data_IF_482399937037
#
_entry.id   IF_482399937037
#
_cell.length_a   1.000
_cell.length_b   1.000
_cell.length_c   1.000
_cell.angle_alpha   90.00
_cell.angle_beta   90.00
_cell.angle_gamma   90.00
#
_symmetry.space_group_name_H-M   'P 1'
#
loop_
_entity.id
_entity.type
_entity.pdbx_description
1 polymer ?
#
# COMPACT_ATOMS: atom_id res chain seq x y z
N UNK A 1 -0.46 28.35 18.12
CA UNK A 1 0.80 28.89 18.51
C UNK A 1 1.34 28.03 20.07
N UNK A 2 0.67 27.18 20.32
CA UNK A 2 0.74 26.40 21.80
C UNK A 2 1.28 25.04 20.85
N UNK A 3 0.43 24.50 20.18
CA UNK A 3 1.34 22.91 19.78
C UNK A 3 2.13 23.47 18.78
N UNK A 4 2.62 24.57 18.06
CA UNK A 4 4.13 25.19 17.15
C UNK A 4 5.06 25.04 18.35
N UNK A 5 4.69 26.16 19.71
CA UNK A 5 5.82 25.95 20.62
C UNK A 5 6.06 24.30 21.51
N UNK A 6 5.03 23.62 21.75
CA UNK A 6 5.32 22.41 22.45
C UNK A 6 6.22 21.61 21.11
N UNK A 7 5.52 21.66 20.13
CA UNK A 7 6.77 20.68 19.06
C UNK A 7 7.91 21.51 18.48
N UNK A 8 8.48 22.48 19.50
CA UNK A 8 10.20 23.18 19.47
C UNK A 8 11.01 22.45 19.81
N UNK A 9 10.59 21.53 20.74
CA UNK A 9 11.48 20.60 21.24
C UNK A 9 11.01 19.55 21.30
N UNK A 10 11.51 17.93 20.52
CA UNK A 10 10.87 17.15 20.11
C UNK A 10 10.85 15.84 21.39
N UNK A 11 11.60 16.27 22.59
CA UNK A 11 11.91 15.89 23.95
C UNK A 11 10.59 15.85 24.87
N UNK A 12 10.46 17.08 25.05
CA UNK A 12 9.13 17.79 25.46
C UNK A 12 7.93 17.39 24.55
N UNK A 13 7.92 17.08 23.28
CA UNK A 13 6.74 17.40 22.68
C UNK A 13 6.42 15.44 22.95
N UNK A 14 7.21 14.59 23.17
CA UNK A 14 7.27 13.38 23.18
C UNK A 14 6.97 12.79 24.87
N UNK A 15 7.22 13.68 25.56
CA UNK A 15 6.74 13.51 26.87
C UNK A 15 5.29 14.04 27.27
N UNK A 16 4.87 14.97 26.56
CA UNK A 16 3.83 15.35 26.92
C UNK A 16 2.59 14.76 26.09
N UNK A 17 2.89 13.63 24.88
CA UNK A 17 1.81 13.07 24.16
C UNK A 17 1.38 11.91 25.67
N UNK A 18 1.35 11.80 26.32
CA UNK A 18 1.05 11.16 27.41
C UNK A 18 0.02 11.71 27.93
N UNK A 19 -0.17 12.84 28.75
CA UNK A 19 -1.10 13.77 29.13
C UNK A 19 -2.03 14.61 27.90
N UNK A 20 -1.48 14.79 26.59
CA UNK A 20 -2.07 15.10 25.70
C UNK A 20 -4.10 14.49 25.49
N UNK A 21 -4.77 15.47 25.65
CA UNK A 21 -6.26 14.97 25.05
C UNK A 21 -5.99 14.18 24.09
N UNK A 22 -6.78 13.07 23.79
CA UNK A 22 -6.93 12.79 22.19
C UNK A 22 -7.45 13.71 21.32
N UNK A 23 -8.21 14.51 21.75
CA UNK A 23 -8.66 15.13 20.40
C UNK A 23 -7.66 16.21 19.77
N UNK A 24 -6.55 16.40 20.64
CA UNK A 24 -5.62 17.24 19.88
C UNK A 24 -3.98 16.24 19.34
N UNK A 25 -4.47 14.83 18.82
CA UNK A 25 -3.47 13.91 18.35
C UNK A 25 -3.82 14.14 16.86
N UNK A 26 -4.75 14.26 16.06
CA UNK A 26 -4.46 14.35 14.66
C UNK A 26 -4.11 15.64 14.22
N UNK A 27 -4.18 16.77 15.16
CA UNK A 27 -3.65 18.40 15.16
C UNK A 27 -2.08 18.21 15.19
N UNK A 28 -1.29 17.57 16.44
CA UNK A 28 -0.28 17.51 17.12
C UNK A 28 0.54 16.69 15.37
N UNK A 29 -0.31 15.77 15.21
CA UNK A 29 0.38 14.89 13.84
C UNK A 29 0.13 15.64 13.22
N UNK A 30 -0.68 16.31 11.99
CA UNK A 30 -0.05 16.99 11.36
C UNK A 30 0.47 18.27 11.32
N UNK A 31 0.90 18.56 12.53
CA UNK A 31 1.88 19.65 12.47
C UNK A 31 3.10 19.15 12.01
N UNK A 32 3.83 17.52 13.21
CA UNK A 32 4.34 16.95 13.50
C UNK A 32 4.94 16.26 11.46
N UNK A 33 4.29 16.02 11.21
CA UNK A 33 4.56 15.84 9.68
C UNK A 33 4.43 16.66 8.88
N UNK A 34 3.94 17.64 8.63
CA UNK A 34 4.28 19.05 7.20
C UNK A 34 6.26 19.43 8.59
N UNK A 35 6.49 19.43 9.52
CA UNK A 35 7.77 19.75 10.53
C UNK A 35 8.34 18.60 10.10
N UNK A 36 8.18 17.66 9.76
CA UNK A 36 8.90 16.57 9.27
C UNK A 36 9.95 15.78 10.94
N UNK A 37 9.18 15.58 11.72
CA UNK A 37 9.47 15.59 13.49
C UNK A 37 9.41 13.99 13.44
N UNK A 38 10.51 13.44 13.06
CA UNK A 38 10.85 12.25 13.10
C UNK A 38 10.66 11.30 14.28
N UNK A 39 10.87 12.04 15.45
CA UNK A 39 11.09 11.42 16.78
C UNK A 39 9.55 11.30 17.39
N UNK A 40 9.03 12.44 17.26
CA UNK A 40 7.52 12.94 17.65
C UNK A 40 6.84 11.97 16.83
N UNK A 41 6.80 12.11 15.45
CA UNK A 41 6.14 10.86 14.90
C UNK A 41 5.72 9.66 15.08
N UNK A 42 6.70 9.28 15.33
CA UNK A 42 7.23 7.75 15.96
C UNK A 42 6.42 8.39 16.95
N UNK A 43 6.61 8.29 18.33
CA UNK A 43 6.18 8.41 19.36
C UNK A 43 4.25 8.80 19.50
N UNK A 44 4.10 9.29 18.22
CA UNK A 44 2.26 9.80 18.38
C UNK A 44 2.15 8.35 17.54
N UNK A 45 2.73 7.48 16.49
CA UNK A 45 2.22 6.15 16.21
C UNK A 45 1.83 5.17 17.54
N UNK A 46 3.04 5.48 18.54
CA UNK A 46 3.13 4.41 19.43
C UNK A 46 2.31 4.48 20.72
N UNK A 47 1.65 6.02 20.90
CA UNK A 47 0.69 6.47 21.42
C UNK A 47 -0.37 6.88 21.18
N UNK A 48 -1.06 6.44 19.60
CA UNK A 48 -2.21 6.64 19.08
C UNK A 48 -3.45 6.40 19.54
N UNK A 49 -4.46 6.79 19.86
CA UNK A 49 -5.44 6.57 20.80
C UNK A 49 -6.87 5.71 20.00
N UNK A 50 -6.84 6.24 18.94
CA UNK A 50 -8.16 5.28 17.41
C UNK A 50 -7.63 4.34 16.58
N UNK A 51 -8.23 3.46 16.43
CA UNK A 51 -8.12 2.42 15.76
C UNK A 51 -7.28 2.81 14.17
N UNK A 52 -7.52 4.12 13.73
CA UNK A 52 -7.16 4.47 12.50
C UNK A 52 -6.32 5.68 12.41
N UNK A 53 -5.33 5.56 11.43
CA UNK A 53 -4.44 6.62 11.12
C UNK A 53 -4.69 6.76 9.65
N UNK A 54 -5.24 7.67 9.36
CA UNK A 54 -5.03 8.19 7.72
C UNK A 54 -4.13 9.53 7.64
N UNK A 55 -3.29 9.00 6.60
CA UNK A 55 -2.37 10.00 6.16
C UNK A 55 -2.66 10.46 4.77
N UNK A 56 -3.79 10.14 3.87
CA UNK A 56 -3.98 10.88 2.76
C UNK A 56 -4.43 12.28 2.96
N UNK A 57 -5.06 13.24 3.71
CA UNK A 57 -5.13 14.78 4.06
C UNK A 57 -3.62 15.31 4.04
N UNK A 58 -2.89 14.90 4.52
CA UNK A 58 -1.05 15.10 4.78
C UNK A 58 -0.23 14.59 3.41
N UNK A 59 -0.90 13.56 2.27
CA UNK A 59 -0.07 13.36 1.23
C UNK A 59 -0.37 14.09 -0.24
N UNK A 60 -0.32 15.40 -0.04
CA UNK A 60 -0.26 16.65 -1.12
C UNK A 60 1.29 16.15 -2.28
N UNK A 61 1.79 16.00 -1.41
CA UNK A 61 3.12 15.81 -2.11
C UNK A 61 3.79 14.48 -1.43
N UNK A 62 3.96 13.29 -2.15
CA UNK A 62 4.42 11.92 -1.38
C UNK A 62 6.23 12.21 -1.48
N UNK A 63 6.52 12.84 -2.65
CA UNK A 63 7.55 12.55 -2.53
C UNK A 63 8.68 13.48 -1.66
N UNK A 64 8.37 14.46 -0.99
CA UNK A 64 8.47 15.47 -0.18
C UNK A 64 8.06 15.27 1.37
N UNK A 65 7.59 13.80 1.44
CA UNK A 65 6.90 13.32 2.96
C UNK A 65 7.88 11.80 3.64
N UNK A 66 8.70 11.46 2.45
CA UNK A 66 9.03 10.33 2.64
C UNK A 66 9.82 9.90 4.07
N UNK A 67 10.47 10.83 4.39
CA UNK A 67 11.21 10.87 6.15
C UNK A 67 9.64 10.58 7.34
N UNK A 68 8.58 11.39 6.89
CA UNK A 68 7.79 11.63 7.78
C UNK A 68 6.89 9.99 7.40
N UNK A 69 6.63 9.85 6.40
CA UNK A 69 6.22 8.37 6.32
C UNK A 69 6.88 6.87 6.85
N UNK A 70 8.44 7.74 6.44
CA UNK A 70 9.49 6.33 7.33
C UNK A 70 8.99 6.59 8.82
N UNK A 71 8.82 7.48 9.47
CA UNK A 71 8.99 8.10 10.53
C UNK A 71 7.25 7.22 11.21
N UNK A 72 6.75 7.35 10.52
CA UNK A 72 5.30 6.61 10.86
C UNK A 72 5.33 5.03 10.58
N UNK A 73 5.65 4.28 10.08
CA UNK A 73 6.35 3.19 9.59
C UNK A 73 6.97 2.60 10.66
N UNK A 74 7.68 3.30 10.82
CA UNK A 74 9.11 2.72 12.03
C UNK A 74 8.23 2.56 13.43
N UNK A 75 7.15 3.66 13.60
CA UNK A 75 6.39 4.00 15.03
C UNK A 75 5.65 2.59 14.55
N UNK A 76 5.22 2.02 14.30
CA UNK A 76 4.55 0.58 14.03
C UNK A 76 5.27 -0.87 14.84
N UNK A 77 6.43 -0.31 14.42
CA UNK A 77 7.36 -2.05 14.80
C UNK A 77 8.08 -1.31 16.55
N UNK A 78 8.14 -0.22 16.71
CA UNK A 78 8.89 0.65 17.90
C UNK A 78 8.33 -0.16 19.51
N UNK A 79 9.19 -0.76 20.34
CA UNK A 79 8.98 -1.20 21.34
C UNK A 79 9.20 0.36 22.60
N UNK A 80 7.97 0.15 23.63
CA UNK A 80 7.75 1.40 23.85
C UNK A 80 9.29 1.50 24.42
N UNK A 81 10.09 2.57 25.06
CA UNK A 81 10.77 2.50 25.74
C UNK A 81 10.70 2.25 27.42
N UNK A 82 12.05 1.31 27.78
CA UNK A 82 11.92 0.77 29.27
C UNK A 82 11.54 2.29 30.43
N UNK A 83 10.74 2.13 30.92
CA UNK A 83 10.69 2.76 32.09
C UNK A 83 10.08 4.06 32.26
N UNK A 84 9.31 3.78 30.72
CA UNK A 84 8.54 5.41 30.51
C UNK A 84 6.87 5.18 30.64
N UNK A 85 6.06 5.16 31.38
CA UNK A 85 4.22 5.16 31.18
C UNK A 85 4.08 5.76 29.67
N UNK A 86 3.45 4.90 29.04
CA UNK A 86 3.33 5.25 27.47
C UNK A 86 1.95 4.69 27.60
N UNK A 87 0.50 5.19 26.97
CA UNK A 87 -0.40 5.43 26.01
C UNK A 87 -0.07 4.77 25.31
N UNK A 88 -0.92 3.51 25.59
CA UNK A 88 -0.91 1.68 24.43
C UNK A 88 -1.85 2.70 23.74
N UNK A 89 -1.05 2.52 22.23
CA UNK A 89 -1.55 2.33 20.88
C UNK A 89 -2.84 1.63 20.88
N UNK A 90 -4.12 2.20 20.28
CA UNK A 90 -4.94 1.05 19.86
C UNK A 90 -5.20 1.02 17.85
N UNK A 91 -4.03 1.44 17.25
CA UNK A 91 -3.43 1.18 15.83
C UNK A 91 -3.85 0.25 15.82
N UNK A 92 -4.67 -0.02 14.66
CA UNK A 92 -5.49 -1.16 14.10
C UNK A 92 -5.17 -0.99 12.54
N UNK A 93 -5.26 0.19 12.04
CA UNK A 93 -5.03 0.38 10.56
C UNK A 93 -4.61 1.72 10.28
N UNK A 94 -3.21 1.63 9.35
CA UNK A 94 -2.65 2.75 8.51
C UNK A 94 -3.17 3.03 7.28
N UNK A 95 -3.52 3.96 7.35
CA UNK A 95 -4.17 4.34 5.43
C UNK A 95 -3.47 5.10 4.79
N UNK A 96 -1.89 4.92 3.78
CA UNK A 96 -1.08 5.78 2.81
C UNK A 96 -1.57 6.24 1.93
N UNK A 97 -2.83 5.71 1.11
CA UNK A 97 -3.40 6.32 -0.45
C UNK A 97 -3.81 7.72 0.00
N UNK A 98 -2.95 8.52 -0.69
CA UNK A 98 -3.54 9.76 -1.36
C UNK A 98 -4.75 9.94 -1.60
N UNK A 99 -5.42 11.55 -0.76
CA UNK A 99 -7.09 11.41 -1.41
C UNK A 99 -7.39 11.99 -2.82
N UNK A 100 -6.35 12.25 -3.56
CA UNK A 100 -6.60 12.77 -4.83
C UNK A 100 -6.67 12.03 -5.80
N UNK A 101 -7.16 10.60 -5.43
CA UNK A 101 -8.03 9.30 -6.61
C UNK A 101 -9.10 9.67 -7.03
N UNK A 102 -9.87 10.45 -6.63
CA UNK A 102 -11.57 10.93 -6.22
C UNK A 102 -11.50 12.22 -7.85
N UNK A 103 -10.12 13.08 -8.03
CA UNK A 103 -9.83 14.15 -8.49
C UNK A 103 -9.30 14.47 -9.59
N UNK A 104 -9.27 13.53 -10.81
CA UNK A 104 -8.66 14.47 -12.08
C UNK A 104 -9.53 15.55 -12.04
N UNK A 105 -9.46 16.44 -11.45
CA UNK A 105 -9.62 18.23 -11.77
C UNK A 105 -8.76 18.89 -11.34
N UNK A 106 -7.83 19.97 -12.04
CA UNK A 106 -7.46 21.17 -11.45
C UNK A 106 -8.45 21.87 -10.34
N UNK A 107 -7.96 22.45 -9.56
CA UNK A 107 -7.48 23.92 -9.19
C UNK A 107 -7.12 23.65 -7.53
N UNK A 108 -6.35 25.13 -7.18
CA UNK A 108 -5.64 25.13 -6.41
C UNK A 108 -6.35 25.65 -5.40
N UNK A 109 -4.95 25.86 -4.06
CA UNK A 109 -4.58 26.22 -2.95
C UNK A 109 -5.43 27.08 -2.02
N UNK A 110 -6.91 26.25 -1.35
CA UNK A 110 -7.78 26.54 -0.43
C UNK A 110 -8.08 25.32 0.49
N UNK A 111 -7.22 24.43 0.60
CA UNK A 111 -7.47 22.81 1.02
C UNK A 111 -7.21 22.94 2.69
N UNK A 112 -6.63 23.74 3.12
CA UNK A 112 -5.84 23.31 4.94
C UNK A 112 -6.43 23.53 5.62
N UNK A 113 -7.93 24.17 5.62
CA UNK A 113 -8.89 24.34 6.55
C UNK A 113 -9.77 22.78 6.14
N UNK A 114 -10.17 22.32 5.15
CA UNK A 114 -10.79 21.62 4.46
C UNK A 114 -10.09 20.26 5.03
N UNK A 115 -9.25 20.01 4.76
CA UNK A 115 -8.21 18.89 5.37
C UNK A 115 -8.73 18.38 6.94
N UNK A 116 -8.73 19.38 7.82
CA UNK A 116 -8.95 18.96 9.41
C UNK A 116 -10.91 18.65 9.24
N UNK A 117 -11.55 19.67 8.87
CA UNK A 117 -13.01 19.33 8.43
C UNK A 117 -13.06 18.02 8.19
N UNK A 118 -12.38 17.09 7.31
CA UNK A 118 -12.47 16.04 6.82
C UNK A 118 -11.89 14.92 7.78
N UNK A 119 -11.01 15.93 8.89
CA UNK A 119 -10.53 14.73 9.81
C UNK A 119 -11.82 13.80 10.61
N UNK A 120 -12.15 15.37 11.27
CA UNK A 120 -13.67 14.77 11.94
C UNK A 120 -14.43 14.16 11.56
N UNK A 121 -14.94 14.18 10.28
CA UNK A 121 -15.91 13.46 9.34
C UNK A 121 -15.51 11.98 9.55
N UNK A 122 -14.52 11.51 9.72
CA UNK A 122 -13.95 10.11 9.41
C UNK A 122 -13.60 9.22 11.14
N UNK A 123 -14.10 10.69 11.96
CA UNK A 123 -14.06 9.98 13.38
C UNK A 123 -15.20 9.41 14.02
N UNK A 124 -16.25 9.73 13.15
CA UNK A 124 -17.71 8.73 13.43
C UNK A 124 -17.83 7.67 12.71
N UNK A 125 -18.30 6.63 13.60
CA UNK A 125 -18.37 5.48 13.73
C UNK A 125 -19.55 5.04 12.61
N UNK A 126 -19.07 5.17 11.17
CA UNK A 126 -19.85 4.24 10.11
C UNK A 126 -19.45 4.51 9.42
N UNK A 127 -18.52 3.52 8.13
CA UNK A 127 -18.95 2.73 7.07
C UNK A 127 -18.22 1.57 6.92
N UNK A 128 -19.30 0.29 7.21
CA UNK A 128 -18.48 -1.06 7.00
C UNK A 128 -17.82 -1.17 5.81
N UNK A 129 -16.25 -1.46 6.31
CA UNK A 129 -15.33 -1.83 5.26
C UNK A 129 -16.12 -3.62 5.19
N UNK A 130 -15.87 -3.80 3.54
CA UNK A 130 -16.28 -5.38 3.73
C UNK A 130 -15.31 -6.51 4.33
N UNK A 131 -15.78 -7.22 5.28
CA UNK A 131 -15.12 -7.95 5.84
C UNK A 131 -14.80 -9.40 4.89
N UNK A 132 -13.94 -9.09 4.35
CA UNK A 132 -12.69 -10.25 3.29
C UNK A 132 -12.00 -11.19 4.73
N UNK A 133 -12.70 -12.46 4.75
CA UNK A 133 -11.95 -13.39 5.76
C UNK A 133 -10.94 -13.51 5.26
N UNK A 134 -9.84 -13.50 6.26
CA UNK A 134 -8.43 -13.71 6.51
C UNK A 134 -8.29 -15.23 5.64
N UNK A 135 -7.53 -14.80 4.90
CA UNK A 135 -6.87 -16.06 4.15
C UNK A 135 -5.64 -16.39 4.74
N UNK A 136 -6.03 -17.97 5.43
CA UNK A 136 -5.00 -18.48 6.12
C UNK A 136 -3.80 -18.57 5.79
N UNK A 137 -2.36 -17.43 6.16
CA UNK A 137 -1.46 -18.26 5.29
C UNK A 137 -0.94 -19.22 6.05
N UNK A 138 0.10 -19.80 4.97
CA UNK A 138 1.07 -21.28 5.78
C UNK A 138 1.71 -20.94 6.29
N UNK A 139 1.48 -21.59 7.91
CA UNK A 139 2.16 -21.78 8.88
C UNK A 139 3.53 -20.82 8.87
N UNK A 140 2.97 -20.08 9.26
CA UNK A 140 4.76 -18.76 9.67
C UNK A 140 5.00 -19.99 10.93
N UNK A 141 5.61 -20.72 11.12
CA UNK A 141 6.60 -21.39 12.75
C UNK A 141 7.47 -20.25 13.33
N UNK A 142 6.80 -20.15 14.90
CA UNK A 142 7.13 -18.96 15.95
C UNK A 142 6.95 -17.33 15.80
N UNK A 143 7.39 -16.70 17.01
CA UNK A 143 6.61 -16.63 18.17
C UNK A 143 5.73 -15.23 18.69
N UNK A 144 5.21 -15.10 17.74
CA UNK A 144 4.42 -13.64 17.78
C UNK A 144 3.21 -13.49 18.15
N UNK A 145 2.97 -14.33 19.11
CA UNK A 145 1.39 -14.87 19.92
C UNK A 145 0.97 -13.40 20.51
N UNK A 146 1.53 -12.33 21.06
CA UNK A 146 1.02 -11.16 21.22
C UNK A 146 1.07 -9.85 20.84
N UNK A 147 0.95 -9.67 19.66
CA UNK A 147 0.09 -8.62 18.84
C UNK A 147 -0.45 -8.74 18.01
N UNK A 148 -1.48 -7.70 18.07
CA UNK A 148 -2.46 -8.17 17.09
C UNK A 148 -1.84 -7.47 15.51
N UNK A 149 -1.96 -7.93 14.61
CA UNK A 149 -1.57 -7.32 13.06
C UNK A 149 -2.17 -6.15 12.60
N UNK A 150 -1.34 -5.38 11.95
CA UNK A 150 -1.69 -4.02 11.74
C UNK A 150 -1.92 -4.00 9.96
N UNK A 151 -3.21 -3.46 9.72
CA UNK A 151 -3.41 -3.48 8.04
C UNK A 151 -2.93 -2.07 7.42
N UNK A 152 -1.88 -2.04 6.68
CA UNK A 152 -1.79 -1.04 5.94
C UNK A 152 -2.27 -1.09 4.31
N UNK A 153 -3.04 0.15 4.07
CA UNK A 153 -3.71 0.26 3.17
C UNK A 153 -2.50 1.35 2.66
N UNK A 154 -2.10 1.07 1.29
CA UNK A 154 -1.34 1.49 0.44
C UNK A 154 -1.00 1.50 -1.37
N UNK A 155 -0.82 2.20 -2.20
CA UNK A 155 -1.13 2.15 -3.72
C UNK A 155 0.74 1.91 -3.91
N UNK A 156 1.37 0.91 -4.66
CA UNK A 156 2.77 0.82 -4.89
C UNK A 156 3.02 1.08 -5.87
N UNK A 157 3.73 1.85 -6.37
CA UNK A 157 4.36 2.70 -7.62
C UNK A 157 5.80 2.43 -7.84
N UNK A 158 6.23 0.87 -8.65
CA UNK A 158 7.76 0.20 -8.59
C UNK A 158 8.31 0.91 -9.74
N UNK A 159 8.09 1.43 -10.49
CA UNK A 159 8.67 2.36 -11.64
C UNK A 159 9.74 3.53 -11.53
N UNK A 160 9.14 4.49 -10.57
CA UNK A 160 10.06 5.82 -10.13
C UNK A 160 11.50 5.25 -9.07
N UNK A 161 11.94 5.84 -9.38
CA UNK A 161 13.60 5.79 -8.36
C UNK A 161 13.13 6.01 -7.30
N UNK A 162 12.29 7.33 -6.80
CA UNK A 162 11.99 7.46 -5.30
C UNK A 162 10.95 6.50 -5.10
N UNK A 163 9.83 6.55 -6.27
CA UNK A 163 8.94 5.42 -5.63
C UNK A 163 9.07 3.81 -5.04
N UNK A 164 10.25 3.66 -5.90
CA UNK A 164 11.36 2.44 -5.66
C UNK A 164 11.81 2.00 -4.73
N UNK A 165 12.71 3.31 -4.05
CA UNK A 165 13.26 2.98 -2.62
C UNK A 165 12.18 3.07 -1.16
N UNK A 166 11.06 4.21 -1.33
CA UNK A 166 10.08 3.85 -0.24
C UNK A 166 9.68 2.49 -0.25
N UNK A 167 8.85 2.25 -1.16
CA UNK A 167 7.94 1.32 -1.64
C UNK A 167 9.10 -0.27 -1.36
N UNK A 168 9.74 -0.24 -1.60
CA UNK A 168 11.31 -1.43 -1.59
C UNK A 168 11.47 -1.45 0.06
N UNK A 169 11.39 -0.46 0.85
CA UNK A 169 11.29 -0.49 2.19
C UNK A 169 10.63 -0.79 2.90
N UNK A 170 8.98 -0.59 2.55
CA UNK A 170 7.83 -1.07 3.15
C UNK A 170 7.18 -2.34 2.73
N UNK A 171 7.96 -3.24 1.63
CA UNK A 171 7.75 -4.65 1.89
C UNK A 171 8.89 -5.26 2.48
N UNK A 172 10.37 -4.61 2.69
CA UNK A 172 11.15 -4.95 3.41
C UNK A 172 11.13 -5.14 5.20
N UNK A 173 10.24 -4.16 5.50
CA UNK A 173 9.64 -3.86 6.94
C UNK A 173 8.62 -4.78 6.99
N UNK A 174 7.54 -5.10 6.33
CA UNK A 174 6.56 -6.15 6.12
C UNK A 174 7.47 -7.71 6.51
N UNK A 175 8.70 -7.79 5.84
CA UNK A 175 9.43 -9.13 6.06
C UNK A 175 9.91 -9.42 7.21
N UNK A 176 10.17 -8.25 7.73
CA UNK A 176 11.52 -7.91 8.86
C UNK A 176 10.36 -7.24 10.34
N UNK A 177 8.90 -7.01 9.82
CA UNK A 177 8.38 -6.14 11.63
C UNK A 177 8.12 -7.13 12.07
N UNK A 178 8.53 -6.89 13.63
CA UNK A 178 8.28 -7.82 14.89
C UNK A 178 6.63 -7.71 15.02
N UNK A 179 5.93 -6.69 14.46
CA UNK A 179 4.44 -6.43 14.59
C UNK A 179 4.48 -6.91 13.14
N UNK A 180 3.30 -8.35 13.02
CA UNK A 180 2.50 -8.45 11.72
C UNK A 180 2.31 -7.57 11.28
N UNK A 181 2.85 -6.94 9.78
CA UNK A 181 2.30 -6.21 8.51
C UNK A 181 1.14 -6.62 7.81
N UNK A 182 -0.11 -6.42 7.24
CA UNK A 182 -1.45 -6.89 6.28
C UNK A 182 -1.09 -5.62 5.02
N UNK A 183 -0.66 -6.07 4.18
CA UNK A 183 -0.46 -5.26 2.88
C UNK A 183 -1.67 -5.06 2.13
N UNK A 184 -2.59 -4.26 2.24
CA UNK A 184 -3.87 -3.77 1.40
C UNK A 184 -3.52 -2.96 0.45
N UNK A 185 -3.31 -3.76 -0.98
CA UNK A 185 -2.69 -2.48 -2.46
C UNK A 185 -4.05 -2.52 -3.45
N UNK A 186 -4.53 -1.00 -3.35
CA UNK A 186 -5.68 -1.13 -4.59
C UNK A 186 -4.90 -1.25 -6.02
N UNK A 187 -4.07 -0.35 -6.17
CA UNK A 187 -3.15 0.24 -7.38
C UNK A 187 -2.01 -0.35 -6.95
N UNK A 188 -1.30 -1.65 -8.04
CA UNK A 188 -0.19 -1.68 -8.12
C UNK A 188 0.74 -1.93 -9.56
N UNK A 189 1.05 -1.07 -9.76
CA UNK A 189 2.27 -0.26 -10.86
C UNK A 189 4.07 -0.98 -10.40
N UNK A 190 4.55 -1.63 -11.60
CA UNK A 190 5.23 -2.66 -11.61
C UNK A 190 5.95 -2.12 -12.97
N UNK A 191 7.07 -1.81 -13.09
CA UNK A 191 7.82 -1.45 -14.19
C UNK A 191 9.48 -2.13 -13.83
N UNK A 192 9.83 -2.57 -15.81
CA UNK A 192 11.23 -3.13 -15.55
C UNK A 192 11.71 -4.49 -14.65
N UNK A 193 11.04 -5.42 -14.31
CA UNK A 193 11.10 -6.28 -13.37
C UNK A 193 10.73 -7.68 -13.77
N UNK A 194 11.65 -8.61 -13.38
CA UNK A 194 11.57 -10.28 -13.26
C UNK A 194 10.10 -11.07 -12.80
N UNK A 195 9.69 -11.69 -13.61
CA UNK A 195 8.28 -12.29 -13.47
C UNK A 195 8.83 -12.83 -11.69
N UNK A 196 9.99 -13.47 -11.58
CA UNK A 196 10.05 -14.05 -9.63
C UNK A 196 9.88 -13.15 -8.74
N UNK A 197 10.39 -11.99 -8.86
CA UNK A 197 10.03 -10.58 -8.08
C UNK A 197 9.20 -10.12 -7.93
N UNK A 198 7.81 -10.00 -9.22
CA UNK A 198 6.55 -10.16 -9.29
C UNK A 198 6.20 -10.56 -8.16
N UNK A 199 6.11 -12.08 -8.56
CA UNK A 199 5.47 -13.21 -7.52
C UNK A 199 5.55 -13.01 -6.33
N UNK A 200 6.96 -13.16 -6.26
CA UNK A 200 7.48 -12.51 -4.31
C UNK A 200 6.92 -11.42 -3.85
N UNK A 201 6.68 -10.18 -4.43
CA UNK A 201 5.77 -9.25 -3.76
C UNK A 201 4.11 -9.40 -3.91
N UNK A 202 3.77 -9.86 -4.80
CA UNK A 202 2.38 -10.23 -4.82
C UNK A 202 2.03 -11.59 -3.93
N UNK A 203 3.04 -12.37 -3.45
CA UNK A 203 2.76 -12.98 -2.15
C UNK A 203 2.81 -12.38 -0.79
N UNK A 204 3.05 -10.70 -0.54
CA UNK A 204 3.29 -10.17 -0.03
C UNK A 204 1.85 -9.30 0.48
N UNK A 205 1.28 -9.16 -0.09
CA UNK A 205 0.10 -8.54 -0.42
C UNK A 205 -1.13 -9.43 -0.40
N UNK A 206 -2.40 -8.77 -0.19
CA UNK A 206 -3.73 -9.29 -0.10
C UNK A 206 -4.52 -8.91 -1.57
N UNK A 207 -3.87 -10.15 -2.13
CA UNK A 207 -4.29 -10.67 -3.46
C UNK A 207 -5.81 -10.32 -3.95
N UNK A 208 -6.98 -10.18 -3.28
CA UNK A 208 -8.55 -9.60 -3.39
C UNK A 208 -8.59 -8.57 -3.36
N UNK A 209 -7.65 -7.31 -2.77
CA UNK A 209 -7.94 -5.70 -2.45
C UNK A 209 -7.39 -5.26 -3.78
N UNK A 210 -6.37 -6.35 -4.84
CA UNK A 210 -5.99 -5.27 -6.07
C UNK A 210 -7.14 -5.05 -6.53
N UNK A 211 -7.41 -3.89 -7.14
CA UNK A 211 -8.38 -3.66 -8.27
C UNK A 211 -7.51 -3.29 -9.43
N UNK A 212 -6.14 -2.48 -9.49
CA UNK A 212 -5.66 -2.23 -10.67
C UNK A 212 -4.21 -2.63 -11.11
N UNK A 213 -3.93 -3.52 -11.85
CA UNK A 213 -2.12 -4.19 -12.07
C UNK A 213 -1.86 -3.60 -12.77
N UNK A 214 -1.02 -2.71 -13.18
CA UNK A 214 -0.03 -2.24 -14.37
C UNK A 214 1.25 -3.04 -14.33
N UNK A 215 1.87 -3.42 -15.22
CA UNK A 215 2.62 -4.15 -15.34
C UNK A 215 3.71 -3.56 -16.63
N UNK A 216 4.49 -3.01 -16.62
CA UNK A 216 5.14 -2.25 -18.08
C UNK A 216 7.14 -2.74 -18.34
N UNK A 217 7.37 -3.47 -19.38
CA UNK A 217 8.83 -3.80 -19.15
C UNK A 217 8.98 -4.99 -18.29
N UNK A 218 8.02 -5.95 -18.00
CA UNK A 218 8.03 -7.12 -17.45
C UNK A 218 7.82 -8.56 -17.75
N UNK A 219 9.04 -9.00 -17.56
CA UNK A 219 9.30 -10.16 -18.63
C UNK A 219 9.21 -11.48 -18.06
N UNK A 220 9.14 -12.53 -18.67
CA UNK A 220 9.25 -14.04 -18.56
C UNK A 220 7.15 -14.20 -16.98
N UNK A 221 6.18 -13.48 -17.27
CA UNK A 221 5.02 -13.17 -16.90
C UNK A 221 4.61 -14.69 -16.98
N UNK A 222 4.85 -15.09 -18.69
CA UNK A 222 3.79 -16.58 -19.20
C UNK A 222 4.83 -17.48 -19.39
N UNK A 223 6.01 -17.58 -18.75
CA UNK A 223 7.03 -19.07 -18.50
C UNK A 223 6.29 -20.37 -18.24
N UNK A 224 6.36 -21.29 -18.30
CA UNK A 224 5.34 -22.33 -18.10
C UNK A 224 5.34 -22.94 -16.78
N UNK A 225 3.99 -23.06 -16.06
CA UNK A 225 3.76 -23.07 -14.93
C UNK A 225 3.77 -21.75 -14.08
N UNK A 226 3.34 -20.29 -15.02
CA UNK A 226 3.76 -19.50 -14.05
C UNK A 226 2.47 -19.06 -12.51
N UNK A 227 3.37 -18.93 -11.67
CA UNK A 227 2.88 -18.94 -10.16
C UNK A 227 2.04 -17.62 -10.29
N UNK A 228 2.31 -16.79 -11.17
CA UNK A 228 1.71 -15.27 -11.24
C UNK A 228 0.41 -15.24 -12.10
N UNK A 229 0.50 -15.98 -13.15
CA UNK A 229 -1.11 -16.40 -13.86
C UNK A 229 -2.26 -16.94 -12.13
N UNK A 230 -1.65 -18.29 -11.53
CA UNK A 230 -2.73 -18.20 -10.23
C UNK A 230 -2.43 -17.38 -9.32
N UNK A 231 -1.89 -16.22 -9.04
CA UNK A 231 -1.90 -14.98 -8.28
C UNK A 231 -3.19 -14.10 -8.74
N UNK A 232 -2.75 -13.97 -10.52
CA UNK A 232 -3.84 -12.99 -10.88
C UNK A 232 -5.77 -13.89 -11.03
N UNK A 233 -5.55 -14.85 -11.02
CA UNK A 233 -6.95 -15.76 -10.84
C UNK A 233 -7.58 -15.30 -9.70
N UNK A 234 -6.40 -15.02 -8.37
CA UNK A 234 -6.99 -14.72 -7.17
C UNK A 234 -7.64 -13.52 -6.84
N UNK A 235 -7.07 -12.39 -7.56
CA UNK A 235 -7.37 -11.28 -7.67
C UNK A 235 -8.60 -11.26 -7.88
N UNK A 236 -9.93 -11.24 -7.14
CA UNK A 236 -11.05 -10.80 -7.75
C UNK A 236 -11.82 -9.89 -7.79
N UNK A 237 -11.53 -8.67 -7.40
CA UNK A 237 -11.68 -7.82 -7.62
C UNK A 237 -10.84 -6.94 -8.82
N UNK A 238 -9.95 -7.47 -9.27
CA UNK A 238 -9.29 -6.82 -10.46
C UNK A 238 -10.40 -6.16 -11.55
N UNK A 239 -10.10 -4.87 -11.82
CA UNK A 239 -10.64 -4.24 -12.75
C UNK A 239 -10.16 -3.75 -13.54
N UNK A 240 -8.94 -3.55 -13.81
CA UNK A 240 -7.91 -3.07 -14.70
C UNK A 240 -7.02 -3.72 -14.80
N UNK A 241 -5.99 -4.33 -15.93
CA UNK A 241 -5.05 -4.75 -16.20
C UNK A 241 -4.18 -4.45 -17.45
N UNK A 242 -3.46 -4.03 -16.96
CA UNK A 242 -2.52 -3.44 -17.95
C UNK A 242 -1.31 -4.53 -18.17
N UNK A 243 -0.73 -4.87 -19.36
CA UNK A 243 0.40 -5.48 -19.63
C UNK A 243 1.42 -4.85 -20.61
N UNK A 244 2.39 -3.77 -20.46
CA UNK A 244 2.42 -3.11 -21.57
C UNK A 244 4.09 -3.64 -21.87
N UNK A 245 4.52 -3.89 -23.04
CA UNK A 245 5.35 -4.87 -23.65
C UNK A 245 5.69 -6.18 -22.63
N UNK A 246 4.94 -7.12 -22.16
CA UNK A 246 5.30 -7.94 -21.95
C UNK A 246 5.86 -8.92 -22.59
N UNK A 247 7.10 -9.43 -22.05
CA UNK A 247 8.48 -10.18 -22.82
C UNK A 247 8.06 -11.39 -22.85
N UNK A 248 6.81 -12.46 -23.16
CA UNK A 248 6.92 -13.80 -22.92
C UNK A 248 7.72 -14.53 -23.75
N UNK A 249 9.15 -14.28 -23.64
CA UNK A 249 10.28 -15.11 -23.90
C UNK A 249 11.80 -14.73 -23.33
N UNK A 250 12.17 -15.72 -23.24
CA UNK A 250 13.94 -15.64 -23.02
C UNK A 250 15.29 -15.31 -23.68
N UNK A 251 14.48 -14.59 -24.85
CA UNK A 251 15.85 -14.00 -26.15
C UNK A 251 15.41 -13.41 -26.95
N UNK A 252 15.96 -12.27 -27.61
CA UNK A 252 15.59 -11.78 -28.53
C UNK A 252 15.65 -11.91 -30.06
N UNK A 253 15.15 -13.49 -29.93
CA UNK A 253 14.92 -14.47 -31.61
C UNK A 253 13.63 -14.80 -31.79
N UNK A 254 12.99 -14.54 -32.96
CA UNK A 254 11.78 -15.20 -33.56
C UNK A 254 10.11 -14.94 -33.17
N UNK A 255 9.95 -14.03 -33.81
CA UNK A 255 8.62 -13.70 -34.14
C UNK A 255 7.78 -15.30 -33.96
N UNK A 256 7.14 -16.36 -33.30
CA UNK A 256 6.12 -16.94 -33.41
C UNK A 256 5.18 -17.49 -32.31
N UNK A 257 4.02 -16.78 -32.97
CA UNK A 257 2.67 -17.14 -31.99
C UNK A 257 2.99 -16.86 -30.79
N UNK A 258 1.61 -16.56 -29.80
CA UNK A 258 1.34 -16.84 -28.20
C UNK A 258 1.55 -17.95 -28.19
N UNK A 259 2.84 -18.29 -27.16
CA UNK A 259 2.98 -19.77 -26.94
C UNK A 259 1.41 -19.78 -25.90
N UNK A 260 1.72 -21.24 -25.69
CA UNK A 260 0.30 -21.87 -25.03
C UNK A 260 0.06 -21.70 -23.93
N UNK A 261 1.09 -21.05 -22.98
CA UNK A 261 1.00 -20.21 -21.73
C UNK A 261 0.44 -19.00 -22.06
N UNK A 262 0.26 -18.16 -22.92
CA UNK A 262 -0.57 -17.29 -23.02
C UNK A 262 -1.53 -16.85 -23.30
N UNK A 263 -2.36 -18.31 -24.31
CA UNK A 263 -3.56 -18.41 -24.39
C UNK A 263 -4.31 -18.95 -23.35
N UNK A 264 -3.43 -19.82 -22.20
CA UNK A 264 -4.01 -20.14 -20.97
C UNK A 264 -3.84 -19.31 -20.24
N UNK A 265 -3.04 -18.23 -19.81
CA UNK A 265 -3.39 -17.30 -19.32
C UNK A 265 -4.74 -15.90 -19.70
N UNK A 266 -4.80 -15.85 -20.73
CA UNK A 266 -6.07 -15.55 -21.09
C UNK A 266 -7.19 -15.66 -21.16
N UNK A 267 -7.61 -17.29 -20.84
CA UNK A 267 -8.48 -18.64 -20.35
C UNK A 267 -8.52 -18.25 -18.50
N UNK A 268 -7.65 -17.66 -18.06
CA UNK A 268 -7.57 -17.52 -16.34
C UNK A 268 -7.91 -16.07 -16.43
N UNK A 269 -8.16 -14.92 -17.18
CA UNK A 269 -8.42 -13.73 -17.00
C UNK A 269 -9.67 -13.65 -17.36
N UNK A 270 -10.53 -14.48 -18.34
CA UNK A 270 -11.88 -14.42 -18.67
C UNK A 270 -12.88 -14.85 -17.21
N UNK A 271 -11.81 -15.37 -16.47
CA UNK A 271 -12.27 -15.94 -15.03
C UNK A 271 -12.84 -14.90 -13.49
N UNK A 272 -11.78 -13.64 -14.33
CA UNK A 272 -11.97 -12.66 -13.73
C UNK A 272 -13.79 -11.61 -13.88
N UNK A 273 -14.61 -12.22 -13.35
CA UNK A 273 -15.72 -11.39 -13.25
C UNK A 273 -16.19 -9.85 -12.86
N UNK A 274 -14.67 -9.51 -12.29
CA UNK A 274 -14.49 -7.97 -12.35
C UNK A 274 -13.92 -6.88 -13.51
N UNK A 275 -13.36 -7.84 -13.82
CA UNK A 275 -12.15 -7.16 -15.12
C UNK A 275 -13.25 -6.08 -16.42
N UNK A 276 -12.62 -5.34 -15.98
CA UNK A 276 -13.45 -3.96 -16.86
C UNK A 276 -12.37 -3.50 -18.47
N UNK A 277 -11.01 -3.25 -17.87
CA UNK A 277 -10.49 -2.93 -18.66
C UNK A 277 -9.07 -3.64 -18.52
N UNK A 278 -8.90 -4.09 -20.10
CA UNK A 278 -7.53 -5.32 -20.41
C UNK A 278 -6.72 -4.16 -21.50
N UNK A 279 -5.70 -3.63 -20.92
CA UNK A 279 -4.50 -3.41 -22.23
C UNK A 279 -3.55 -4.22 -22.32
N UNK A 280 -3.47 -4.48 -23.28
CA UNK A 280 -1.95 -5.38 -23.41
C UNK A 280 -1.61 -5.04 -24.77
N UNK A 281 0.05 -5.06 -25.11
CA UNK A 281 0.20 -4.12 -26.53
C UNK A 281 0.18 -5.20 -27.74
N UNK A 282 -0.32 -4.16 -28.44
CA UNK A 282 -0.47 -4.68 -29.74
C UNK A 282 -0.15 -6.31 -31.08
N UNK A 283 1.06 -6.07 -30.68
CA UNK A 283 1.70 -7.48 -30.97
C UNK A 283 1.11 -8.81 -31.29
N UNK A 284 1.06 -9.03 -29.14
CA UNK A 284 0.51 -9.66 -28.73
C UNK A 284 -1.48 -10.59 -28.43
N UNK A 285 -2.11 -9.43 -28.85
CA UNK A 285 -3.32 -9.74 -29.81
C UNK A 285 -3.92 -10.55 -30.56
N UNK A 286 -3.41 -9.85 -32.02
CA UNK A 286 -3.74 -9.79 -32.75
C UNK A 286 -3.94 -11.70 -33.43
N UNK A 287 -5.09 -11.68 -33.77
CA UNK A 287 -6.15 -13.46 -33.44
C UNK A 287 -6.29 -14.12 -32.36
N UNK A 288 -6.38 -13.45 -31.09
CA UNK A 288 -6.63 -14.19 -29.79
C UNK A 288 -7.76 -13.97 -29.14
N UNK A 289 -8.63 -12.88 -29.56
CA UNK A 289 -9.24 -11.79 -28.83
C UNK A 289 -10.72 -13.07 -28.75
N UNK A 290 -10.64 -13.82 -29.59
CA UNK A 290 -12.15 -14.98 -28.97
C UNK A 290 -12.01 -15.90 -27.76
N UNK A 291 -10.64 -15.79 -26.76
CA UNK A 291 -10.31 -16.39 -26.03
C UNK A 291 -10.79 -15.57 -24.75
N UNK A 292 -11.00 -14.20 -24.98
CA UNK A 292 -11.49 -13.24 -23.71
C UNK A 292 -12.69 -13.10 -23.78
N UNK A 293 -14.29 -13.58 -24.81
CA UNK A 293 -15.16 -13.24 -25.04
C UNK A 293 -16.11 -14.82 -25.02
N UNK A 294 -15.70 -15.38 -24.33
CA UNK A 294 -16.61 -16.42 -24.23
C UNK A 294 -17.24 -16.60 -23.48
#
# INVERSE_FOLDING_TARGET
MAIQSLLRDEASAVQALNELPVDLFPLVLTVAFRGKQRKVLRALVQAWPFPQLCLAPLLVDPASCQDSLWAVLDGLDARPARGVPSRKSNLKVVDFRPYFELVQSNDSSKDAARSLSSFATWMEPEVTLPETKPRQRRSWKQPWKAWQPVDLYINLSLGTFHGREFFSGVLRKVKQSYRPLRLFCRKLHVKDMPVLRIVEILNLLQLEFIQELELSGCFGLLSGGSKFASQVEQMKNLCSLTLSHPIFGTSSAESQLPSEAFISFLSHLSKLGCLRMLHLSSEDISGHLHHLFR
#
